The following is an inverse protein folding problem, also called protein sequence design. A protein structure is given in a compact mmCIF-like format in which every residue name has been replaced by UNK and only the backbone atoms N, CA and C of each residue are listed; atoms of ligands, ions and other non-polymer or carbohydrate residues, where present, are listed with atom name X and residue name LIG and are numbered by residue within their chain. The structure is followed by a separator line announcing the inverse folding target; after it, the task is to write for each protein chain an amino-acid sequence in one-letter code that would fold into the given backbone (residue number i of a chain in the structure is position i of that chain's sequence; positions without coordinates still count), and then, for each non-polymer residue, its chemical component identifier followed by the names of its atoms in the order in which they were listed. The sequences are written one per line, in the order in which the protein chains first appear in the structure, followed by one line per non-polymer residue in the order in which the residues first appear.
data_IF_112958098428
#
_entry.id   IF_112958098428
#
_cell.length_a   1.000
_cell.length_b   1.000
_cell.length_c   1.000
_cell.angle_alpha   90.00
_cell.angle_beta   90.00
_cell.angle_gamma   90.00
#
_symmetry.space_group_name_H-M   'P 1'
#
loop_
_entity.id
_entity.type
_entity.pdbx_description
1 polymer ?
#
# COMPACT_ATOMS: atom_id res chain seq x y z
N UNK A 1 25.02 21.93 -5.90
CA UNK A 1 23.70 21.63 -5.12
C UNK A 1 22.58 20.75 -5.92
N UNK A 2 22.97 19.57 -5.58
CA UNK A 2 21.91 18.24 -6.47
C UNK A 2 20.49 18.58 -6.45
N UNK A 3 20.12 18.47 -7.60
CA UNK A 3 19.01 19.54 -7.41
C UNK A 3 17.88 18.01 -7.58
N UNK A 4 16.73 18.45 -6.60
CA UNK A 4 16.16 16.84 -6.43
C UNK A 4 14.91 16.54 -7.69
N UNK A 5 14.98 15.15 -8.16
CA UNK A 5 14.53 14.86 -8.96
C UNK A 5 12.76 15.19 -9.09
N UNK A 6 12.44 14.87 -8.22
CA UNK A 6 11.14 14.88 -7.88
C UNK A 6 10.81 16.39 -6.62
N UNK A 7 9.51 17.05 -6.13
CA UNK A 7 9.42 17.73 -5.48
C UNK A 7 8.05 17.76 -4.84
N UNK A 8 7.63 16.87 -3.58
CA UNK A 8 6.22 16.85 -3.37
C UNK A 8 5.45 17.85 -2.18
N UNK A 9 4.78 18.56 -2.32
CA UNK A 9 4.57 19.88 -1.53
C UNK A 9 3.15 19.47 -1.21
N UNK A 10 2.68 19.80 0.25
CA UNK A 10 1.32 19.70 0.50
C UNK A 10 0.50 20.89 -0.23
N UNK A 11 -0.59 20.82 -0.74
CA UNK A 11 -1.22 21.94 -1.47
C UNK A 11 -1.82 22.80 -0.41
N UNK A 12 -1.58 23.89 -0.92
CA UNK A 12 -2.04 25.22 0.05
C UNK A 12 -3.66 25.79 0.31
N UNK A 13 -3.92 24.53 -0.77
CA UNK A 13 -5.77 24.49 -0.30
C UNK A 13 -6.13 23.69 1.17
N UNK A 14 -5.19 22.70 1.77
CA UNK A 14 -5.27 22.58 3.14
C UNK A 14 -4.91 23.73 4.26
N UNK A 15 -4.46 24.88 3.65
CA UNK A 15 -4.05 25.93 4.74
C UNK A 15 -5.51 26.88 4.49
N UNK A 16 -6.10 26.93 3.05
CA UNK A 16 -7.19 27.76 3.49
C UNK A 16 -8.13 26.97 3.82
N UNK A 17 -8.52 25.71 3.57
CA UNK A 17 -9.46 24.64 4.40
C UNK A 17 -9.40 24.98 5.72
N UNK A 18 -7.88 24.88 6.17
CA UNK A 18 -7.93 24.87 7.65
C UNK A 18 -8.06 26.57 8.60
N UNK A 19 -7.99 27.74 7.50
CA UNK A 19 -8.24 28.81 7.90
C UNK A 19 -9.67 29.56 7.99
N UNK A 20 -10.52 28.85 7.08
CA UNK A 20 -12.05 28.96 6.77
C UNK A 20 -12.65 28.20 8.08
N UNK A 21 -12.21 26.64 8.58
CA UNK A 21 -12.31 25.57 9.46
C UNK A 21 -12.44 26.53 11.41
N UNK A 22 -11.10 27.49 11.22
CA UNK A 22 -11.16 28.34 12.48
C UNK A 22 -12.06 28.87 12.75
N UNK A 23 -12.19 29.90 11.29
CA UNK A 23 -13.17 31.00 11.21
C UNK A 23 -14.76 30.73 11.46
N UNK A 24 -15.35 29.22 11.00
CA UNK A 24 -16.31 28.69 11.21
C UNK A 24 -16.51 28.66 12.95
N UNK A 25 -15.31 28.01 13.30
CA UNK A 25 -14.83 27.52 14.68
C UNK A 25 -15.48 28.72 15.74
N UNK A 26 -14.45 29.43 15.50
CA UNK A 26 -14.71 31.11 16.19
C UNK A 26 -16.47 31.42 16.16
N UNK A 27 -17.20 31.31 14.98
CA UNK A 27 -17.97 31.88 14.89
C UNK A 27 -19.31 30.80 15.30
N UNK A 28 -19.04 29.82 15.40
CA UNK A 28 -19.55 28.80 16.92
C UNK A 28 -19.59 28.93 17.83
N UNK A 29 -18.24 29.12 18.43
CA UNK A 29 -18.19 29.84 19.44
C UNK A 29 -18.87 30.85 20.19
N UNK A 30 -18.86 31.96 19.18
CA UNK A 30 -19.41 33.09 19.68
C UNK A 30 -21.27 33.14 19.95
N UNK A 31 -21.56 31.97 18.85
CA UNK A 31 -23.20 31.79 18.79
C UNK A 31 -23.47 30.47 20.50
N UNK A 32 -22.44 30.15 20.95
CA UNK A 32 -22.27 29.26 22.01
C UNK A 32 -22.81 29.82 23.13
N UNK A 33 -22.41 31.31 22.94
CA UNK A 33 -22.60 31.90 24.50
C UNK A 33 -24.22 31.83 24.93
N UNK A 34 -24.91 32.30 23.47
CA UNK A 34 -26.00 32.33 23.86
C UNK A 34 -27.02 31.17 23.74
N UNK A 35 -25.93 30.20 23.32
CA UNK A 35 -27.19 28.37 22.89
C UNK A 35 -26.30 27.23 23.69
N UNK A 36 -25.93 27.09 24.65
CA UNK A 36 -25.28 26.12 25.39
C UNK A 36 -25.21 24.63 24.78
N UNK A 37 -26.16 24.46 23.63
CA UNK A 37 -26.39 23.49 22.66
C UNK A 37 -25.17 22.99 22.12
N UNK A 38 -24.53 24.50 21.57
CA UNK A 38 -23.47 24.25 20.39
C UNK A 38 -22.42 24.79 20.89
N UNK A 39 -21.88 23.92 22.01
CA UNK A 39 -20.95 23.56 22.61
C UNK A 39 -20.11 22.73 21.62
N UNK A 40 -20.81 21.35 21.71
CA UNK A 40 -20.71 20.50 20.84
C UNK A 40 -20.16 20.41 19.86
N UNK A 41 -21.10 21.37 18.46
CA UNK A 41 -20.69 22.00 17.37
C UNK A 41 -19.32 22.21 17.24
N UNK A 42 -18.91 23.50 18.30
CA UNK A 42 -17.90 24.06 18.05
C UNK A 42 -16.36 23.40 18.86
N UNK A 43 -16.61 22.55 19.87
CA UNK A 43 -15.38 21.44 19.84
C UNK A 43 -15.16 20.47 18.56
N UNK A 44 -16.60 20.33 17.68
CA UNK A 44 -15.91 19.61 16.30
C UNK A 44 -14.97 20.07 15.52
N UNK A 45 -15.92 21.48 15.48
CA UNK A 45 -15.40 22.24 14.22
C UNK A 45 -13.52 22.72 14.98
N UNK A 46 -13.35 23.40 16.13
CA UNK A 46 -12.01 23.13 16.70
C UNK A 46 -11.10 21.85 16.35
N UNK A 47 -11.65 20.68 16.87
CA UNK A 47 -11.05 19.15 16.67
C UNK A 47 -10.73 19.02 14.90
N UNK A 48 -11.76 19.45 13.82
CA UNK A 48 -11.62 19.35 12.44
C UNK A 48 -10.62 20.30 12.36
N UNK A 49 -10.64 21.43 12.49
CA UNK A 49 -9.31 22.81 12.55
C UNK A 49 -8.41 22.37 12.98
N UNK A 50 -8.22 21.39 13.67
CA UNK A 50 -6.45 21.32 14.62
C UNK A 50 -6.17 20.15 13.14
N UNK A 51 -6.84 19.25 12.80
CA UNK A 51 -6.31 18.05 12.01
C UNK A 51 -6.09 18.42 10.50
N UNK A 52 -7.21 19.84 9.89
CA UNK A 52 -6.62 20.18 8.95
C UNK A 52 -5.20 20.94 8.89
N UNK A 53 -4.88 21.78 9.82
CA UNK A 53 -3.83 22.30 10.03
C UNK A 53 -2.79 21.56 10.01
N UNK A 54 -3.16 20.26 10.73
CA UNK A 54 -1.64 19.88 11.23
C UNK A 54 -1.36 19.10 9.85
N UNK A 55 -2.08 18.97 8.92
CA UNK A 55 -1.61 18.10 7.76
C UNK A 55 -1.31 19.03 6.70
N UNK A 56 -1.70 20.57 6.72
CA UNK A 56 -0.99 21.31 6.75
C UNK A 56 0.02 21.83 6.61
N UNK A 57 1.00 21.87 7.50
CA UNK A 57 2.00 21.96 8.39
C UNK A 57 3.43 20.90 8.28
N UNK A 58 2.84 19.43 7.47
CA UNK A 58 3.47 18.70 7.12
C UNK A 58 4.61 19.37 6.08
N UNK A 59 5.83 18.44 6.39
CA UNK A 59 6.68 18.63 5.44
C UNK A 59 7.09 18.16 4.04
N UNK A 60 7.60 19.36 3.26
CA UNK A 60 7.77 18.81 2.03
C UNK A 60 8.40 17.40 1.91
N UNK A 61 8.38 16.48 0.46
CA UNK A 61 8.87 15.33 0.65
C UNK A 61 10.14 15.44 -1.06
N UNK A 62 11.28 15.51 -0.91
CA UNK A 62 12.36 15.76 -1.84
C UNK A 62 12.60 14.48 -2.08
N UNK A 63 12.66 14.35 -3.82
CA UNK A 63 13.66 12.39 -4.13
C UNK A 63 14.67 13.38 -4.76
N UNK A 64 15.64 12.57 -4.45
CA UNK A 64 17.47 12.78 -4.97
C UNK A 64 17.56 11.36 -5.09
N UNK A 65 18.44 11.17 -5.91
CA UNK A 65 19.43 9.74 -6.54
C UNK A 65 19.64 9.49 -5.40
N UNK A 66 20.52 9.59 -4.40
CA UNK A 66 21.14 9.04 -3.41
C UNK A 66 20.18 8.80 -1.89
N UNK A 67 19.52 9.61 -1.95
CA UNK A 67 18.77 9.69 -0.69
C UNK A 67 17.33 10.29 -0.82
N UNK A 68 16.19 10.36 -0.17
CA UNK A 68 15.60 11.32 0.62
C UNK A 68 15.13 12.03 1.31
N UNK A 69 14.93 12.52 1.26
CA UNK A 69 14.28 14.63 2.47
C UNK A 69 13.19 14.55 2.63
N UNK A 70 13.17 14.49 3.95
CA UNK A 70 11.55 15.16 4.49
C UNK A 70 11.41 16.04 5.29
N UNK A 71 11.50 17.08 4.88
CA UNK A 71 11.80 18.33 5.23
C UNK A 71 13.07 18.65 6.13
N UNK A 72 13.63 18.59 7.36
CA UNK A 72 15.03 18.45 7.37
C UNK A 72 16.05 17.02 7.82
N UNK A 73 15.32 16.00 7.33
CA UNK A 73 15.87 14.96 7.62
C UNK A 73 16.17 14.49 6.20
N UNK A 74 17.34 14.09 5.86
CA UNK A 74 17.99 13.27 4.80
C UNK A 74 18.39 11.96 4.99
N UNK A 75 17.70 11.19 4.38
CA UNK A 75 17.98 9.47 4.89
C UNK A 75 18.39 9.03 3.37
N UNK A 76 19.48 8.18 3.41
CA UNK A 76 19.66 7.41 2.34
C UNK A 76 19.19 6.56 1.69
N UNK A 77 18.57 5.60 0.85
CA UNK A 77 18.19 5.02 -0.01
C UNK A 77 18.81 3.47 0.71
N UNK A 78 20.39 3.23 1.10
CA UNK A 78 20.56 2.07 1.90
C UNK A 78 20.32 1.78 2.94
N UNK A 79 19.27 2.80 3.53
CA UNK A 79 19.51 3.05 5.16
C UNK A 79 17.55 2.39 5.44
N UNK A 80 16.92 2.39 4.06
CA UNK A 80 15.63 1.80 4.32
C UNK A 80 15.31 0.19 3.59
N UNK A 81 15.10 -0.41 5.36
CA UNK A 81 14.87 -1.73 4.74
C UNK A 81 13.39 -2.16 4.88
N UNK A 82 12.54 -1.77 4.96
CA UNK A 82 11.22 -2.02 4.52
C UNK A 82 10.43 -0.36 4.25
N UNK A 83 9.41 -0.74 3.18
CA UNK A 83 8.36 0.36 2.76
C UNK A 83 6.99 -0.32 2.67
N UNK A 84 5.84 -0.24 3.82
CA UNK A 84 4.83 -0.14 4.23
C UNK A 84 3.75 0.46 4.03
N UNK A 85 2.79 0.48 3.25
CA UNK A 85 1.78 1.26 2.76
C UNK A 85 0.81 0.77 3.48
N UNK A 86 0.18 2.23 4.37
CA UNK A 86 -0.98 1.82 5.33
C UNK A 86 -2.38 2.55 4.82
N UNK A 87 -2.48 3.81 4.04
CA UNK A 87 -3.32 3.94 3.29
C UNK A 87 -3.14 4.93 2.33
N UNK A 88 -4.40 5.10 1.70
CA UNK A 88 -4.16 6.18 0.27
C UNK A 88 -4.60 7.63 0.32
N UNK A 89 -5.59 8.07 1.46
CA UNK A 89 -5.55 8.87 1.61
C UNK A 89 -6.20 10.00 2.86
N UNK A 90 -4.82 10.11 3.40
CA UNK A 90 -4.13 11.07 3.28
C UNK A 90 -2.57 9.57 2.97
N UNK A 91 -2.12 9.30 1.66
CA UNK A 91 -0.75 8.86 1.72
C UNK A 91 -0.08 8.46 3.31
N UNK A 92 -0.15 7.35 3.57
CA UNK A 92 0.84 6.67 5.14
C UNK A 92 1.52 5.83 4.20
N UNK A 93 2.75 5.93 4.42
CA UNK A 93 4.17 5.06 4.54
C UNK A 93 5.03 5.28 5.48
N UNK A 94 4.62 3.79 5.86
CA UNK A 94 5.73 3.60 6.76
C UNK A 94 7.52 2.78 6.32
N UNK A 95 8.33 3.69 6.71
CA UNK A 95 9.75 3.37 6.39
C UNK A 95 10.39 2.43 7.81
N UNK A 96 10.69 1.94 7.48
CA UNK A 96 11.56 1.24 8.36
C UNK A 96 12.81 0.94 8.34
N UNK A 97 13.72 2.03 9.06
CA UNK A 97 15.43 1.79 8.44
C UNK A 97 16.21 0.75 9.06
N UNK A 98 17.69 1.10 8.80
CA UNK A 98 18.54 -0.31 9.36
C UNK A 98 18.31 -0.60 10.93
N UNK A 99 18.55 0.98 11.50
CA UNK A 99 18.77 1.11 13.08
C UNK A 99 17.42 0.42 13.74
N UNK A 100 16.40 0.03 12.95
CA UNK A 100 15.21 -0.43 13.36
C UNK A 100 14.02 0.83 13.88
N UNK A 101 14.89 2.03 13.03
CA UNK A 101 13.52 3.20 13.90
C UNK A 101 12.49 3.13 12.53
N UNK A 102 11.58 3.91 13.10
CA UNK A 102 10.46 3.80 12.01
C UNK A 102 9.94 5.02 11.73
N UNK A 103 9.86 5.56 10.71
CA UNK A 103 9.47 6.72 10.37
C UNK A 103 8.10 6.80 9.17
N UNK A 104 7.10 7.27 10.19
CA UNK A 104 5.95 7.69 9.26
C UNK A 104 5.82 8.64 7.95
N UNK A 105 5.57 8.87 6.86
CA UNK A 105 5.51 9.63 6.15
C UNK A 105 3.83 9.95 5.38
N UNK A 106 3.66 10.74 6.35
CA UNK A 106 2.03 10.87 5.82
C UNK A 106 2.12 12.44 4.81
N UNK A 107 1.74 11.99 3.58
CA UNK A 107 1.65 13.16 2.75
C UNK A 107 0.42 13.48 2.30
N UNK A 108 -0.28 14.75 2.38
CA UNK A 108 -1.77 14.83 2.46
C UNK A 108 -2.02 15.69 0.70
N UNK A 109 -1.48 14.83 -0.25
CA UNK A 109 -1.54 15.71 -1.32
C UNK A 109 -2.73 14.71 -2.07
N UNK A 110 -2.99 15.43 -3.38
CA UNK A 110 -3.77 14.13 -4.39
C UNK A 110 -3.38 12.98 -4.78
N UNK A 111 -4.35 12.39 -5.05
CA UNK A 111 -4.09 10.63 -5.30
C UNK A 111 -3.08 10.29 -6.68
N UNK A 112 -3.03 11.68 -7.26
CA UNK A 112 -2.04 11.48 -8.65
C UNK A 112 -0.76 11.64 -8.07
N UNK A 113 -0.48 12.60 -7.25
CA UNK A 113 0.92 12.96 -6.74
C UNK A 113 1.09 11.96 -5.69
N UNK A 114 0.28 12.00 -5.00
CA UNK A 114 0.31 10.29 -4.10
C UNK A 114 1.12 9.18 -4.45
N UNK A 115 0.20 8.97 -5.30
CA UNK A 115 0.75 7.42 -6.25
C UNK A 115 2.15 7.79 -7.07
N UNK A 116 2.13 8.80 -7.38
CA UNK A 116 4.05 9.22 -8.22
C UNK A 116 4.79 9.37 -7.10
N UNK A 117 4.32 9.60 -6.05
CA UNK A 117 5.65 9.46 -4.76
C UNK A 117 5.98 8.25 -4.03
N UNK A 118 4.49 7.64 -4.10
CA UNK A 118 4.68 6.24 -3.81
C UNK A 118 5.58 5.13 -4.81
N UNK A 119 5.53 5.28 -6.05
CA UNK A 119 5.60 4.89 -6.94
C UNK A 119 7.66 4.82 -6.95
N UNK A 120 7.66 6.33 -6.99
CA UNK A 120 8.97 6.61 -7.10
C UNK A 120 10.26 6.12 -5.95
N UNK A 121 9.05 6.14 -4.46
CA UNK A 121 10.16 5.56 -2.97
C UNK A 121 10.09 4.74 -3.34
N UNK A 122 9.19 3.93 -4.20
CA UNK A 122 9.66 1.93 -4.34
C UNK A 122 10.04 2.10 -5.42
N UNK A 123 10.69 2.88 -6.25
CA UNK A 123 11.57 2.55 -7.54
C UNK A 123 12.90 2.68 -7.01
N UNK A 124 13.25 3.88 -5.87
CA UNK A 124 14.28 4.15 -5.59
C UNK A 124 15.01 3.08 -4.47
N UNK A 125 14.25 2.12 -3.74
CA UNK A 125 14.29 1.71 -2.69
C UNK A 125 14.78 0.50 -2.56
N UNK A 126 15.87 -0.10 -4.04
CA UNK A 126 16.39 -1.24 -4.66
C UNK A 126 16.38 -2.58 -3.49
N UNK A 127 16.96 -2.02 -1.89
CA UNK A 127 17.43 -2.80 -0.77
C UNK A 127 16.25 -3.10 0.00
N UNK A 128 15.45 -2.40 -0.40
CA UNK A 128 13.65 -2.17 0.97
C UNK A 128 12.98 -3.56 0.63
N UNK A 129 12.48 -4.12 1.44
CA UNK A 129 11.18 -5.16 1.29
C UNK A 129 9.97 -4.22 0.97
N UNK A 130 8.91 -4.02 -0.09
CA UNK A 130 8.08 -3.04 -0.67
C UNK A 130 6.70 -4.10 0.10
N UNK A 131 6.13 -3.21 0.89
CA UNK A 131 5.07 -4.34 1.18
C UNK A 131 4.98 -5.75 1.65
N UNK A 132 6.14 -6.21 2.26
CA UNK A 132 6.57 -7.31 2.25
C UNK A 132 7.38 -8.32 1.37
N UNK A 133 7.76 -8.00 0.19
CA UNK A 133 7.49 -8.47 -0.99
C UNK A 133 9.34 -7.78 -1.52
N UNK A 134 10.30 -8.81 -2.06
CA UNK A 134 11.07 -8.41 -1.86
C UNK A 134 11.24 -7.53 -3.78
N UNK A 135 12.44 -6.09 -3.09
CA UNK A 135 12.50 -5.50 -4.22
C UNK A 135 12.15 -6.42 -5.67
N UNK A 136 13.06 -7.10 -6.34
CA UNK A 136 13.12 -7.66 -7.12
C UNK A 136 11.95 -8.75 -7.65
N UNK A 137 11.27 -9.21 -6.65
CA UNK A 137 10.08 -9.84 -6.94
C UNK A 137 8.91 -8.95 -7.11
N UNK A 138 8.90 -7.95 -6.51
CA UNK A 138 7.58 -6.84 -6.74
C UNK A 138 8.01 -6.23 -8.76
N UNK A 139 9.27 -6.53 -8.90
CA UNK A 139 9.09 -5.36 -10.22
C UNK A 139 9.07 -6.66 -10.79
N UNK A 140 8.96 -7.65 -11.03
CA UNK A 140 8.99 -8.96 -11.73
C UNK A 140 10.50 -9.67 -12.25
N UNK A 141 11.63 -8.71 -11.61
CA UNK A 141 12.76 -9.31 -12.51
C UNK A 141 13.43 -10.46 -11.73
N UNK A 142 12.44 -11.18 -10.83
CA UNK A 142 12.47 -12.48 -9.90
C UNK A 142 13.11 -13.87 -11.09
N UNK A 143 12.26 -13.42 -12.25
CA UNK A 143 12.34 -14.76 -12.83
C UNK A 143 13.34 -15.71 -13.98
N UNK A 144 14.32 -14.84 -14.12
CA UNK A 144 15.79 -14.89 -14.45
C UNK A 144 16.71 -15.91 -13.90
N UNK A 145 16.19 -15.94 -12.31
CA UNK A 145 17.71 -16.27 -11.30
C UNK A 145 16.87 -17.07 -10.47
N UNK A 146 15.94 -17.34 -10.29
CA UNK A 146 15.61 -18.66 -9.66
C UNK A 146 16.41 -19.83 -10.68
N UNK A 147 17.14 -20.55 -9.90
CA UNK A 147 17.98 -21.83 -10.79
C UNK A 147 16.65 -22.68 -10.50
N UNK A 148 15.80 -23.24 -11.55
CA UNK A 148 14.39 -23.99 -11.50
C UNK A 148 15.25 -24.98 -10.11
N UNK A 149 14.11 -25.14 -9.20
CA UNK A 149 13.89 -25.73 -7.84
C UNK A 149 14.04 -26.87 -8.44
N UNK A 150 15.39 -27.86 -8.88
CA UNK A 150 14.95 -29.36 -8.91
C UNK A 150 13.51 -29.52 -8.33
N UNK A 151 12.78 -29.84 -9.34
CA UNK A 151 11.54 -30.68 -8.66
C UNK A 151 12.55 -31.82 -8.31
N UNK A 152 12.00 -32.41 -7.03
CA UNK A 152 12.52 -33.20 -6.39
C UNK A 152 11.54 -34.09 -6.90
N UNK A 153 11.49 -34.97 -7.72
CA UNK A 153 10.58 -36.22 -8.06
C UNK A 153 9.39 -36.13 -6.93
N UNK A 154 8.61 -35.69 -7.43
CA UNK A 154 7.35 -35.94 -6.37
C UNK A 154 7.40 -36.65 -5.62
N UNK A 155 7.28 -36.92 -4.24
CA UNK A 155 7.29 -38.26 -3.60
C UNK A 155 6.52 -39.56 -4.22
N UNK A 156 7.49 -40.01 -4.98
CA UNK A 156 6.10 -41.50 -5.42
C UNK A 156 5.87 -42.14 -4.15
N UNK A 157 5.08 -41.60 -3.50
CA UNK A 157 4.55 -42.39 -2.59
C UNK A 157 3.35 -42.92 -2.95
N UNK A 158 3.43 -44.31 -3.20
CA UNK A 158 2.50 -44.92 -3.88
C UNK A 158 1.53 -44.95 -2.74
N UNK A 159 0.68 -43.79 -3.10
CA UNK A 159 -0.68 -43.74 -2.25
C UNK A 159 -1.69 -45.10 -2.98
N UNK A 160 -1.50 -45.34 -3.69
CA UNK A 160 -2.58 -46.76 -4.44
C UNK A 160 -1.56 -47.72 -4.63
N UNK A 161 -1.68 -48.95 -4.18
CA UNK A 161 -1.66 -50.24 -4.75
C UNK A 161 -1.57 -50.10 -6.18
N UNK A 162 -0.96 -51.05 -7.11
CA UNK A 162 -1.06 -51.47 -8.33
C UNK A 162 -2.10 -51.83 -8.53
N UNK A 163 -3.18 -52.56 -7.78
CA UNK A 163 -4.21 -52.66 -8.07
C UNK A 163 -5.18 -51.72 -7.59
N UNK A 164 -5.51 -51.19 -7.01
CA UNK A 164 -5.93 -49.60 -7.01
C UNK A 164 -6.10 -48.72 -8.11
N UNK A 165 -4.69 -48.73 -8.61
CA UNK A 165 -5.24 -47.89 -10.03
C UNK A 165 -5.82 -48.71 -11.18
N UNK A 166 -5.53 -49.78 -11.10
CA UNK A 166 -6.50 -50.93 -12.50
C UNK A 166 -7.83 -50.54 -11.89
N UNK A 167 -8.38 -50.63 -10.80
CA UNK A 167 -9.79 -50.16 -9.96
C UNK A 167 -10.10 -48.77 -10.53
N UNK A 168 -9.47 -47.93 -10.07
CA UNK A 168 -9.43 -46.49 -10.34
C UNK A 168 -9.76 -46.61 -12.30
N UNK A 169 -8.85 -47.03 -13.39
CA UNK A 169 -8.83 -47.03 -14.28
C UNK A 169 -10.51 -47.03 -14.84
N UNK A 170 -10.54 -48.60 -14.42
CA UNK A 170 -11.68 -49.20 -14.88
C UNK A 170 -13.16 -48.23 -14.37
N UNK A 171 -13.57 -47.55 -13.35
CA UNK A 171 -14.33 -46.85 -12.52
C UNK A 171 -14.30 -45.71 -14.03
N UNK A 172 -13.33 -44.93 -13.73
CA UNK A 172 -12.71 -43.99 -14.92
C UNK A 172 -13.54 -44.27 -16.59
N UNK A 173 -12.89 -45.39 -16.89
CA UNK A 173 -13.84 -45.68 -18.12
C UNK A 173 -15.10 -45.97 -17.99
N UNK A 174 -15.89 -46.35 -16.89
CA UNK A 174 -17.44 -46.55 -16.88
C UNK A 174 -17.82 -45.28 -16.50
N UNK A 175 -17.89 -43.94 -16.03
CA UNK A 175 -17.93 -43.13 -16.17
C UNK A 175 -17.66 -42.56 -17.67
N UNK A 176 -16.93 -42.50 -18.36
CA UNK A 176 -16.69 -41.94 -19.57
C UNK A 176 -17.64 -42.27 -20.38
N UNK A 177 -17.89 -43.73 -20.02
CA UNK A 177 -19.23 -44.33 -21.03
C UNK A 177 -20.47 -44.36 -21.06
N UNK A 178 -21.01 -43.87 -19.47
CA UNK A 178 -21.63 -43.47 -18.76
C UNK A 178 -22.29 -41.69 -19.55
N UNK A 179 -21.25 -40.91 -19.54
CA UNK A 179 -21.60 -39.56 -19.87
C UNK A 179 -21.41 -39.36 -21.18
N UNK A 180 -21.11 -40.17 -21.91
CA UNK A 180 -21.21 -40.73 -23.47
C UNK A 180 -22.19 -40.96 -23.87
N UNK A 181 -23.47 -41.77 -23.08
CA UNK A 181 -24.76 -42.51 -23.53
C UNK A 181 -26.03 -41.31 -23.07
N UNK A 182 -25.38 -40.06 -22.07
CA UNK A 182 -26.53 -38.98 -22.02
C UNK A 182 -26.27 -37.80 -23.44
N UNK A 183 -24.82 -37.27 -23.89
CA UNK A 183 -25.34 -36.87 -25.03
C UNK A 183 -25.50 -37.36 -26.14
N UNK A 184 -26.47 -38.92 -26.41
CA UNK A 184 -26.76 -39.03 -27.60
C UNK A 184 -27.82 -39.44 -26.91
N UNK A 185 -29.19 -38.73 -26.16
CA UNK A 185 -29.80 -38.90 -26.00
C UNK A 185 -30.44 -37.51 -25.93
N UNK A 186 -30.07 -36.12 -26.17
CA UNK A 186 -30.90 -35.09 -26.11
C UNK A 186 -30.80 -34.49 -27.43
N UNK A 187 -30.37 -35.46 -28.63
CA UNK A 187 -30.27 -34.96 -30.08
C UNK A 187 -31.65 -35.70 -30.94
N UNK A 188 -33.05 -36.11 -30.04
CA UNK A 188 -33.80 -36.45 -30.91
C UNK A 188 -34.85 -35.70 -30.53
#
# INVERSE_FOLDING_TARGET
VPLPISRYRVSNYYLWAGLVAVALAAFSAWLSLSRPVCWIATFLLIASAAVVLYLATRPSIEIYESHVKIGLAAIPWRHIRRLDRSSNIPLMVRLTLSDKTHILVIYPGDQNSASGLLQNLRRYSREALIDGVPYRQFWGEATSAVPPKKQLPAPRSPLLLPDDEAEVERMFQQLKSMGRLEEKTEDK
#
